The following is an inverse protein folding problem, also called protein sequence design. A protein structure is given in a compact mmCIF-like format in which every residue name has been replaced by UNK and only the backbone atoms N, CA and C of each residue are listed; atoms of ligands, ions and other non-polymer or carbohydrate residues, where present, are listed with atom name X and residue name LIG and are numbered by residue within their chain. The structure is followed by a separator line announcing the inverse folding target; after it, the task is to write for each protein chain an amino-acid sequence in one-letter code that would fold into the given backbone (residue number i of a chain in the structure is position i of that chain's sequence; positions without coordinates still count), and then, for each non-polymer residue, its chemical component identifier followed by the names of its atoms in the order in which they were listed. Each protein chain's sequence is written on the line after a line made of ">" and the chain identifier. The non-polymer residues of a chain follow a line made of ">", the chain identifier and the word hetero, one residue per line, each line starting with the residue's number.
data_IF_818373714104
#
_entry.id   IF_818373714104
#
_cell.length_a   1.000
_cell.length_b   1.000
_cell.length_c   1.000
_cell.angle_alpha   90.00
_cell.angle_beta   90.00
_cell.angle_gamma   90.00
#
_symmetry.space_group_name_H-M   'P 1'
#
loop_
_entity.id
_entity.type
_entity.pdbx_description
1 polymer ?
#
# COMPACT_ATOMS: atom_id res chain seq x y z
N UNK A 1 -2.84 -17.20 2.38
CA UNK A 1 -3.87 -17.11 3.77
C UNK A 1 -3.18 -15.62 4.19
N UNK A 2 -4.25 -15.15 4.28
CA UNK A 2 -3.86 -13.79 5.12
C UNK A 2 -4.79 -13.82 6.69
N UNK A 3 -3.98 -13.20 7.53
CA UNK A 3 -4.86 -12.87 8.75
C UNK A 3 -6.28 -12.04 9.01
N UNK A 4 -6.92 -12.34 9.27
CA UNK A 4 -8.69 -11.68 9.29
C UNK A 4 -8.91 -11.22 10.80
N UNK A 5 -8.35 -11.76 11.55
CA UNK A 5 -8.99 -11.72 13.30
C UNK A 5 -7.87 -12.48 13.66
N UNK A 6 -7.84 -11.56 15.54
CA UNK A 6 -6.39 -12.34 16.28
C UNK A 6 -7.14 -12.28 17.34
N UNK A 7 -6.83 -12.85 18.63
CA UNK A 7 -7.17 -13.40 19.59
C UNK A 7 -6.25 -13.72 20.09
N UNK A 8 -5.95 -13.28 21.98
CA UNK A 8 -4.64 -13.69 22.49
C UNK A 8 -5.14 -14.93 23.62
N UNK A 9 -4.54 -15.91 23.27
CA UNK A 9 -4.80 -16.80 23.46
C UNK A 9 -3.23 -17.59 24.64
N UNK A 10 -3.70 -17.45 26.41
CA UNK A 10 -2.79 -17.37 27.28
C UNK A 10 -1.64 -16.33 26.79
N UNK A 11 -0.75 -16.04 27.51
CA UNK A 11 0.52 -15.35 27.72
C UNK A 11 1.38 -14.95 26.35
N UNK A 12 1.13 -15.38 25.60
CA UNK A 12 2.52 -15.27 24.84
C UNK A 12 1.87 -16.24 23.30
N UNK A 13 0.49 -16.08 23.11
CA UNK A 13 -0.08 -17.02 21.68
C UNK A 13 -1.41 -15.87 21.42
N UNK A 14 -1.17 -16.02 20.50
CA UNK A 14 -2.39 -16.19 19.84
C UNK A 14 -2.93 -16.46 18.46
N UNK A 15 -4.41 -17.02 19.17
CA UNK A 15 -4.99 -17.56 17.79
C UNK A 15 -5.80 -16.39 16.36
N UNK A 16 -5.18 -16.79 15.40
CA UNK A 16 -5.36 -16.26 14.59
C UNK A 16 -6.72 -17.02 13.48
N UNK A 17 -7.52 -16.36 12.95
CA UNK A 17 -8.40 -16.61 11.81
C UNK A 17 -7.93 -15.91 10.28
N UNK A 18 -7.86 -17.01 9.66
CA UNK A 18 -6.96 -16.91 8.48
C UNK A 18 -8.17 -17.35 7.56
N UNK A 19 -7.46 -16.04 6.36
CA UNK A 19 -8.33 -16.39 4.83
C UNK A 19 -7.48 -16.27 3.82
N UNK A 20 -8.20 -17.00 2.26
CA UNK A 20 -7.23 -16.80 1.29
C UNK A 20 -8.40 -15.37 0.54
N UNK A 21 -7.36 -14.58 0.03
CA UNK A 21 -8.06 -13.40 -0.20
C UNK A 21 -8.42 -13.86 -2.22
N UNK A 22 -7.80 -15.15 -2.73
CA UNK A 22 -8.11 -15.60 -3.93
C UNK A 22 -9.19 -16.40 -4.13
N UNK A 23 -9.31 -17.35 -3.46
CA UNK A 23 -10.46 -18.40 -2.96
C UNK A 23 -11.25 -18.52 -1.89
N UNK A 24 -10.96 -18.13 -1.05
CA UNK A 24 -11.79 -17.48 0.47
C UNK A 24 -11.89 -19.06 1.26
N UNK A 25 -10.91 -19.75 0.92
CA UNK A 25 -10.61 -20.31 1.91
C UNK A 25 -9.89 -20.32 3.20
N UNK A 26 -10.33 -20.80 4.28
CA UNK A 26 -10.70 -20.16 5.71
C UNK A 26 -9.68 -21.32 6.53
N UNK A 27 -9.51 -20.78 7.78
CA UNK A 27 -8.33 -21.60 8.89
C UNK A 27 -8.25 -21.19 9.86
N UNK A 28 -7.91 -21.23 10.53
CA UNK A 28 -7.50 -20.93 11.82
C UNK A 28 -5.85 -21.34 12.18
N UNK A 29 -5.15 -21.09 12.79
CA UNK A 29 -3.99 -20.79 13.79
C UNK A 29 -3.51 -20.36 14.94
N UNK A 30 -2.34 -21.13 15.30
CA UNK A 30 -2.05 -20.45 17.04
C UNK A 30 -0.21 -20.16 16.61
N UNK A 31 -0.26 -18.93 17.33
CA UNK A 31 1.22 -18.50 17.23
C UNK A 31 1.63 -17.80 18.32
N UNK A 32 3.18 -17.44 18.73
CA UNK A 32 3.99 -16.93 19.16
C UNK A 32 3.95 -15.69 19.33
N UNK A 33 4.21 -14.58 20.16
CA UNK A 33 4.39 -12.98 20.01
C UNK A 33 5.11 -12.54 19.10
N UNK A 34 6.35 -13.36 19.21
CA UNK A 34 7.52 -12.95 17.93
C UNK A 34 7.13 -13.29 16.93
N UNK A 35 6.06 -13.85 16.33
CA UNK A 35 5.72 -14.23 15.13
C UNK A 35 4.44 -13.04 14.24
N UNK A 36 3.73 -12.66 15.50
CA UNK A 36 2.87 -11.03 15.33
C UNK A 36 3.32 -10.19 15.20
N UNK A 37 5.00 -9.98 16.00
CA UNK A 37 5.61 -8.84 15.42
C UNK A 37 6.31 -8.47 14.73
N UNK A 38 6.70 -9.65 13.78
CA UNK A 38 7.48 -9.86 12.98
C UNK A 38 6.24 -9.42 11.52
N UNK A 39 4.81 -10.32 11.60
CA UNK A 39 4.30 -10.05 10.99
C UNK A 39 3.38 -8.45 10.71
N UNK A 40 3.51 -7.83 11.95
CA UNK A 40 3.42 -6.28 11.52
C UNK A 40 4.44 -5.25 11.54
N UNK A 41 5.67 -5.87 11.68
CA UNK A 41 7.27 -5.34 11.24
C UNK A 41 7.00 -5.25 9.82
N UNK A 42 6.93 -6.22 9.08
CA UNK A 42 6.62 -6.60 7.20
C UNK A 42 5.67 -6.15 6.78
N UNK A 43 4.62 -6.13 7.69
CA UNK A 43 3.58 -4.67 6.85
C UNK A 43 3.75 -3.59 6.76
N UNK A 44 4.56 -2.91 7.67
CA UNK A 44 4.89 -1.37 7.97
C UNK A 44 5.96 -1.33 6.76
N UNK A 45 6.86 -1.85 6.92
CA UNK A 45 7.98 -1.95 5.40
C UNK A 45 7.30 -2.11 4.41
N UNK A 46 6.30 -2.65 4.50
CA UNK A 46 5.55 -3.01 2.83
C UNK A 46 4.96 -1.67 2.76
N UNK A 47 4.07 -0.91 3.55
CA UNK A 47 2.96 -0.30 3.38
C UNK A 47 4.17 0.77 2.85
N UNK A 48 4.87 1.35 3.74
CA UNK A 48 5.99 2.28 3.57
C UNK A 48 6.67 2.27 1.62
N UNK A 49 6.69 0.58 1.51
CA UNK A 49 7.56 0.93 0.15
C UNK A 49 6.84 1.33 -0.88
N UNK A 50 5.38 0.78 -0.37
CA UNK A 50 4.08 1.17 -1.35
C UNK A 50 3.62 2.53 -1.61
N UNK A 51 4.21 3.43 -0.27
CA UNK A 51 3.62 4.59 -0.14
C UNK A 51 4.75 5.34 -1.05
N UNK A 52 5.80 5.17 -1.00
CA UNK A 52 7.08 6.12 -1.44
C UNK A 52 6.90 5.59 -3.04
N UNK A 53 6.90 4.37 -3.92
CA UNK A 53 7.00 4.56 -4.99
C UNK A 53 5.56 4.91 -5.46
N UNK A 54 4.37 4.94 -4.67
CA UNK A 54 3.38 5.44 -4.94
C UNK A 54 3.64 7.08 -5.30
N UNK A 55 4.34 7.81 -4.16
CA UNK A 55 4.46 9.22 -4.55
C UNK A 55 5.75 9.55 -5.51
N UNK A 56 6.91 8.62 -5.58
CA UNK A 56 7.40 8.60 -6.94
C UNK A 56 7.15 9.05 -8.43
N UNK A 57 5.92 7.97 -8.64
CA UNK A 57 5.06 7.97 -9.78
C UNK A 57 4.37 9.24 -9.74
N UNK A 58 3.79 9.63 -8.54
CA UNK A 58 2.91 11.02 -9.01
C UNK A 58 3.74 12.04 -8.89
N UNK A 59 5.16 12.19 -8.49
CA UNK A 59 6.21 13.06 -8.84
C UNK A 59 6.23 13.05 -10.35
N UNK A 60 6.55 12.05 -10.90
CA UNK A 60 7.55 11.75 -12.41
C UNK A 60 5.60 12.36 -13.33
N UNK A 61 4.75 11.83 -12.66
CA UNK A 61 3.57 12.09 -14.00
C UNK A 61 3.46 13.95 -13.88
N UNK A 62 3.61 14.13 -12.77
CA UNK A 62 3.16 15.91 -12.77
C UNK A 62 4.45 16.67 -13.25
N UNK A 63 5.73 16.46 -13.03
CA UNK A 63 6.42 16.52 -13.84
C UNK A 63 6.93 16.72 -15.65
N UNK A 64 6.07 15.06 -16.23
CA UNK A 64 5.68 15.56 -17.15
C UNK A 64 4.61 16.37 -17.60
N UNK A 65 3.12 16.61 -17.29
CA UNK A 65 2.67 17.24 -17.18
C UNK A 65 2.43 18.52 -17.07
N UNK A 66 3.46 19.27 -16.37
CA UNK A 66 4.01 20.43 -16.25
C UNK A 66 5.00 21.24 -17.30
N UNK A 67 5.80 19.77 -17.84
CA UNK A 67 6.58 20.15 -19.16
C UNK A 67 5.79 20.47 -20.18
N UNK A 68 4.92 19.58 -20.54
CA UNK A 68 3.55 19.60 -21.83
C UNK A 68 3.23 21.01 -21.94
N UNK A 69 2.67 21.50 -20.63
CA UNK A 69 1.77 22.90 -20.44
C UNK A 69 2.66 23.94 -20.47
N UNK A 70 4.14 23.64 -20.29
CA UNK A 70 4.86 24.31 -20.40
C UNK A 70 5.07 24.69 -22.01
N UNK A 71 5.55 24.06 -22.34
CA UNK A 71 5.53 23.51 -24.36
C UNK A 71 4.60 24.35 -24.91
N UNK A 72 2.91 23.64 -24.64
CA UNK A 72 1.82 24.72 -25.56
C UNK A 72 1.79 25.77 -24.38
N UNK A 73 2.32 26.19 -24.18
CA UNK A 73 2.33 27.72 -23.30
C UNK A 73 3.09 28.42 -24.41
N UNK A 74 4.65 27.79 -24.17
CA UNK A 74 5.54 28.40 -25.09
C UNK A 74 5.27 28.33 -26.97
N UNK A 75 4.40 27.32 -27.48
CA UNK A 75 4.02 27.44 -28.32
C UNK A 75 2.86 28.26 -29.13
N UNK A 76 1.91 28.64 -27.78
CA UNK A 76 0.89 29.42 -27.78
C UNK A 76 -0.28 28.32 -28.52
N UNK A 77 -0.18 27.25 -28.59
CA UNK A 77 -1.68 26.33 -28.06
C UNK A 77 -2.21 26.24 -26.92
N UNK A 78 -2.23 27.18 -26.08
CA UNK A 78 -3.06 27.71 -24.61
C UNK A 78 -2.60 29.10 -24.85
N UNK A 79 -4.49 29.56 -25.05
CA UNK A 79 -4.82 31.23 -25.19
C UNK A 79 -5.83 31.34 -23.64
N UNK A 80 -5.59 32.70 -23.71
CA UNK A 80 -6.16 33.44 -22.24
C UNK A 80 -8.06 32.45 -21.57
N UNK A 81 -8.26 32.21 -23.04
CA UNK A 81 -9.68 31.58 -23.18
C UNK A 81 -9.85 30.01 -23.14
N UNK A 82 -8.92 29.11 -22.73
CA UNK A 82 -8.73 27.78 -22.24
C UNK A 82 -8.64 28.15 -20.87
N UNK A 83 -8.07 28.46 -20.34
CA UNK A 83 -8.36 28.43 -18.67
C UNK A 83 -9.79 29.26 -17.94
#
# INVERSE_FOLDING_TARGET
>A
MQPIDWQEEGAHHWRLELRCPNCEAAGTGVVEDAVVDQYDLALERASAALARELHEMVQQTIEEEVGRLGEALDSGLLLPEDF
#
